data_IF_472510691828
#
_entry.id   IF_472510691828
#
_cell.length_a   1.000
_cell.length_b   1.000
_cell.length_c   1.000
_cell.angle_alpha   90.00
_cell.angle_beta   90.00
_cell.angle_gamma   90.00
#
_symmetry.space_group_name_H-M   'P 1'
#
loop_
_entity.id
_entity.type
_entity.pdbx_description
1 polymer ?
#
# COMPACT_ATOMS: atom_id res chain seq x y z
N UNK A 1 45.40 -27.15 -36.83
CA UNK A 1 45.98 -26.19 -36.15
C UNK A 1 45.14 -25.09 -35.98
N UNK A 2 44.95 -24.81 -34.87
CA UNK A 2 43.98 -23.85 -34.30
C UNK A 2 44.29 -22.53 -34.16
N UNK A 3 43.27 -21.77 -34.80
CA UNK A 3 42.67 -20.24 -34.51
C UNK A 3 40.92 -20.78 -33.70
N UNK A 4 41.48 -20.98 -32.31
CA UNK A 4 41.29 -19.67 -31.04
C UNK A 4 39.78 -18.48 -31.25
N UNK A 5 39.02 -18.91 -30.17
CA UNK A 5 38.29 -18.37 -29.59
C UNK A 5 37.41 -16.63 -30.67
N UNK A 6 36.47 -17.15 -31.45
CA UNK A 6 35.29 -15.95 -31.70
C UNK A 6 34.57 -15.81 -30.52
N UNK A 7 35.34 -14.46 -30.05
CA UNK A 7 34.91 -13.52 -29.00
C UNK A 7 33.27 -13.95 -29.08
N UNK A 8 32.89 -14.43 -27.29
CA UNK A 8 31.57 -14.49 -26.80
C UNK A 8 30.91 -13.27 -26.30
N UNK A 9 32.00 -12.00 -26.97
CA UNK A 9 31.84 -10.32 -26.23
C UNK A 9 30.76 -9.92 -27.24
N UNK A 10 31.20 -10.60 -28.97
CA UNK A 10 30.15 -9.57 -29.79
C UNK A 10 28.62 -10.12 -29.93
N UNK A 11 28.31 -11.48 -29.10
CA UNK A 11 26.43 -11.75 -29.39
C UNK A 11 26.51 -10.81 -27.59
N UNK A 12 26.88 -10.34 -26.66
CA UNK A 12 26.48 -9.61 -25.74
C UNK A 12 26.36 -8.37 -26.39
N UNK A 13 27.02 -7.58 -27.07
CA UNK A 13 26.95 -6.47 -27.79
C UNK A 13 25.67 -6.29 -28.63
N UNK A 14 25.19 -6.96 -28.77
CA UNK A 14 24.13 -7.18 -29.46
C UNK A 14 22.48 -6.84 -28.77
N UNK A 15 22.75 -7.66 -27.61
CA UNK A 15 21.56 -7.23 -26.84
C UNK A 15 21.58 -5.64 -26.11
N UNK A 16 21.78 -4.60 -26.36
CA UNK A 16 22.17 -3.44 -25.83
C UNK A 16 21.71 -2.20 -26.83
N UNK A 17 21.28 -2.88 -27.77
CA UNK A 17 20.83 -1.83 -28.94
C UNK A 17 19.29 -1.87 -29.21
N UNK A 18 18.34 -2.96 -28.55
CA UNK A 18 17.22 -2.75 -28.46
C UNK A 18 16.13 -1.73 -27.46
N UNK A 19 17.08 -1.56 -26.71
CA UNK A 19 16.47 -0.28 -25.50
C UNK A 19 16.88 1.62 -25.73
N UNK A 20 15.95 1.74 -27.11
CA UNK A 20 16.43 2.76 -27.67
C UNK A 20 15.17 3.23 -28.76
N UNK A 21 14.05 2.14 -28.92
CA UNK A 21 12.87 3.01 -30.32
C UNK A 21 11.56 3.88 -28.88
N UNK A 22 12.01 4.96 -28.58
CA UNK A 22 10.71 6.18 -28.39
C UNK A 22 9.66 5.33 -29.16
N UNK A 23 8.57 5.12 -29.15
CA UNK A 23 7.41 4.82 -29.54
C UNK A 23 6.85 5.91 -28.54
N UNK A 24 6.50 6.40 -29.66
CA UNK A 24 5.60 8.00 -29.00
C UNK A 24 4.07 7.11 -28.57
N UNK A 25 3.65 6.71 -27.54
CA UNK A 25 2.70 6.41 -26.95
C UNK A 25 1.83 7.71 -26.14
N UNK A 26 1.07 7.83 -26.93
CA UNK A 26 -0.06 9.36 -27.24
C UNK A 26 -0.79 8.44 -26.31
N UNK A 27 -0.80 7.36 -25.15
CA UNK A 27 -2.43 7.10 -24.39
C UNK A 27 -2.24 6.65 -23.14
N UNK A 28 -0.65 7.47 -22.53
CA UNK A 28 -0.61 6.65 -21.15
C UNK A 28 -1.02 7.59 -20.26
N UNK A 29 -1.78 7.87 -19.16
CA UNK A 29 -3.01 8.02 -18.20
C UNK A 29 -1.39 9.37 -17.76
N UNK A 30 -1.40 10.03 -17.65
CA UNK A 30 0.12 10.89 -16.97
C UNK A 30 0.32 10.58 -15.41
N UNK A 31 0.74 9.60 -15.13
CA UNK A 31 0.96 8.88 -14.10
C UNK A 31 2.19 9.50 -13.08
N UNK A 32 2.37 10.85 -13.93
CA UNK A 32 3.83 11.93 -13.29
C UNK A 32 3.40 12.13 -11.80
N UNK A 33 1.94 12.40 -11.24
CA UNK A 33 1.46 12.29 -9.81
C UNK A 33 1.67 11.47 -8.87
N UNK A 34 1.53 10.13 -9.28
CA UNK A 34 1.71 8.89 -8.76
C UNK A 34 3.07 8.88 -7.71
N UNK A 35 3.45 8.83 -9.04
CA UNK A 35 5.21 8.20 -8.61
C UNK A 35 6.44 9.44 -7.96
N UNK A 36 6.01 10.55 -8.40
CA UNK A 36 5.70 11.71 -6.97
C UNK A 36 5.13 11.05 -6.12
N UNK A 37 4.18 11.51 -5.45
CA UNK A 37 3.41 10.82 -4.37
C UNK A 37 3.93 9.62 -3.61
N UNK A 38 4.23 8.72 -4.18
CA UNK A 38 5.07 7.03 -3.43
C UNK A 38 6.74 7.59 -3.23
N UNK A 39 6.74 8.49 -4.23
CA UNK A 39 8.86 8.69 -3.36
C UNK A 39 8.29 9.58 -2.23
N UNK A 40 7.72 10.41 -2.20
CA UNK A 40 7.45 11.45 -0.83
C UNK A 40 7.39 10.65 -0.11
N UNK A 41 6.26 10.13 -0.02
CA UNK A 41 5.83 8.95 1.16
C UNK A 41 7.28 8.29 1.69
N UNK A 42 7.94 7.79 0.67
CA UNK A 42 9.02 6.66 1.26
C UNK A 42 9.86 7.98 1.81
N UNK A 43 10.53 8.64 1.09
CA UNK A 43 11.30 9.54 1.62
C UNK A 43 11.39 10.28 3.16
N UNK A 44 10.40 11.05 3.34
CA UNK A 44 10.02 11.76 4.24
C UNK A 44 8.61 11.77 5.21
N UNK A 45 7.78 10.40 4.61
CA UNK A 45 6.22 10.39 5.42
C UNK A 45 5.81 11.83 5.25
N UNK A 46 5.70 12.16 3.86
CA UNK A 46 4.61 13.29 3.41
C UNK A 46 3.47 12.77 3.36
N UNK A 47 2.31 13.61 4.72
CA UNK A 47 1.20 13.08 4.91
C UNK A 47 0.02 13.73 3.52
N UNK A 48 0.25 14.53 2.83
CA UNK A 48 -0.57 15.08 1.97
C UNK A 48 -0.28 13.91 0.89
N UNK A 49 0.86 14.16 0.35
CA UNK A 49 1.13 12.98 -0.43
C UNK A 49 0.63 10.96 -0.29
N UNK A 50 0.51 10.96 1.14
CA UNK A 50 -0.30 9.54 1.43
C UNK A 50 -1.58 9.68 1.38
N UNK A 51 -2.26 10.85 1.28
CA UNK A 51 -3.99 11.56 1.05
C UNK A 51 -3.74 11.27 -0.05
N UNK A 52 -3.32 11.76 -1.12
CA UNK A 52 -3.76 11.90 -2.46
C UNK A 52 -3.01 10.55 -2.93
N UNK A 53 -2.56 9.65 -2.35
CA UNK A 53 -2.14 8.48 -2.83
C UNK A 53 -3.86 7.51 -2.47
N UNK A 54 -3.76 7.56 -1.38
CA UNK A 54 -5.08 6.99 -0.93
C UNK A 54 -6.39 7.24 -1.89
N UNK A 55 -6.67 8.62 -2.07
CA UNK A 55 -7.71 9.27 -2.73
C UNK A 55 -7.54 8.20 -4.14
N UNK A 56 -6.25 8.39 -4.91
CA UNK A 56 -6.22 7.98 -6.48
C UNK A 56 -6.67 6.27 -6.21
N UNK A 57 -6.56 5.66 -5.02
CA UNK A 57 -6.57 4.27 -5.12
C UNK A 57 -7.90 3.76 -4.67
N UNK A 58 -8.81 4.95 -4.13
CA UNK A 58 -10.15 4.75 -3.48
C UNK A 58 -10.99 4.26 -4.38
N UNK A 59 -10.94 4.57 -5.86
CA UNK A 59 -12.10 3.71 -6.75
C UNK A 59 -11.51 2.81 -7.81
N UNK A 60 -10.10 2.58 -7.36
CA UNK A 60 -9.71 1.88 -8.36
C UNK A 60 -10.04 0.25 -7.99
N UNK A 61 -9.63 -0.72 -8.89
CA UNK A 61 -9.51 -2.24 -8.53
C UNK A 61 -7.97 -2.52 -7.80
N UNK A 62 -7.19 -1.76 -8.01
CA UNK A 62 -5.58 -1.92 -7.74
C UNK A 62 -5.78 -0.85 -5.84
N UNK A 63 -7.12 -0.90 -5.39
CA UNK A 63 -7.02 -0.34 -3.89
C UNK A 63 -5.75 -0.33 -3.23
N UNK A 64 -5.68 -1.81 -2.99
CA UNK A 64 -4.44 -2.69 -2.65
C UNK A 64 -3.03 -2.45 -2.49
N UNK A 65 -2.90 -1.67 -3.69
CA UNK A 65 -1.54 -0.92 -3.84
C UNK A 65 -0.75 0.00 -2.99
N UNK A 66 -1.84 1.04 -2.14
CA UNK A 66 -1.60 1.43 -0.84
C UNK A 66 -1.61 0.89 0.33
N UNK A 67 -0.90 -0.71 0.73
CA UNK A 67 -0.77 -1.36 1.54
C UNK A 67 0.55 -1.16 1.72
N UNK A 68 1.52 -1.09 0.81
CA UNK A 68 2.75 -0.69 1.17
C UNK A 68 3.67 0.35 1.68
N UNK A 69 2.37 1.18 1.40
CA UNK A 69 2.81 2.74 1.76
C UNK A 69 2.57 3.22 2.96
N UNK A 70 0.94 2.40 3.60
CA UNK A 70 0.55 2.58 4.78
C UNK A 70 1.26 1.86 5.99
N UNK A 71 1.91 0.90 5.72
CA UNK A 71 3.18 0.32 6.51
C UNK A 71 4.23 1.31 6.55
N UNK A 72 4.61 1.47 5.48
CA UNK A 72 5.93 2.66 6.03
C UNK A 72 5.37 3.94 6.72
N UNK A 73 4.57 4.48 6.57
CA UNK A 73 3.16 5.50 7.29
C UNK A 73 2.97 5.35 8.30
N UNK A 74 2.75 4.41 8.97
CA UNK A 74 2.34 3.45 10.20
C UNK A 74 3.42 3.45 10.63
N UNK A 75 4.63 2.40 10.56
CA UNK A 75 6.04 2.16 11.25
C UNK A 75 7.17 2.99 11.58
N UNK A 76 7.41 4.05 10.13
CA UNK A 76 8.86 4.77 10.18
C UNK A 76 7.77 5.72 10.57
N UNK A 77 6.42 6.27 10.43
CA UNK A 77 6.48 7.86 10.59
C UNK A 77 5.28 8.12 11.60
N UNK A 78 4.63 6.55 12.55
CA UNK A 78 3.47 7.02 13.31
C UNK A 78 2.41 7.71 12.75
N UNK A 79 1.70 7.19 11.85
CA UNK A 79 0.77 7.90 11.18
C UNK A 79 -0.55 7.05 11.68
N UNK A 80 -1.40 7.44 12.37
CA UNK A 80 -2.66 7.05 13.07
C UNK A 80 -3.42 6.24 11.77
N UNK A 81 -3.99 7.37 10.54
CA UNK A 81 -5.23 7.17 9.71
C UNK A 81 -4.30 5.48 9.10
N UNK A 82 -3.07 5.85 8.38
CA UNK A 82 -2.15 4.51 7.93
C UNK A 82 -2.34 2.68 8.65
N UNK A 83 -2.64 3.31 9.87
CA UNK A 83 -2.79 2.25 11.04
C UNK A 83 -4.29 1.34 10.96
N UNK A 84 -4.94 2.44 10.28
CA UNK A 84 -6.62 2.62 10.17
C UNK A 84 -6.48 1.91 8.81
N UNK A 85 -6.14 2.30 7.88
CA UNK A 85 -5.92 1.68 6.44
C UNK A 85 -5.49 0.60 6.21
N UNK A 86 -4.46 0.18 6.83
CA UNK A 86 -4.12 -1.55 6.63
C UNK A 86 -4.91 -2.15 7.03
N UNK A 87 -5.65 -1.96 8.31
CA UNK A 87 -7.10 -2.65 8.73
C UNK A 87 -7.81 -3.03 7.62
N UNK A 88 -8.54 -1.91 6.94
CA UNK A 88 -9.58 -1.41 6.06
C UNK A 88 -9.03 -2.39 4.67
N UNK A 89 -7.61 -2.51 4.50
CA UNK A 89 -7.46 -3.08 3.11
C UNK A 89 -7.33 -4.42 3.25
N UNK A 90 -6.93 -4.91 4.47
CA UNK A 90 -6.65 -6.50 4.58
C UNK A 90 -8.00 -7.45 5.17
N UNK A 91 -8.89 -6.40 5.89
CA UNK A 91 -10.18 -6.73 6.06
C UNK A 91 -11.00 -6.95 4.79
N UNK A 92 -11.02 -5.79 3.88
CA UNK A 92 -11.67 -5.85 2.13
C UNK A 92 -12.62 -5.04 3.07
N UNK A 93 -12.72 -3.92 3.65
CA UNK A 93 -13.87 -3.51 4.60
C UNK A 93 -14.99 -3.06 3.41
N UNK A 94 -15.91 -3.27 3.62
CA UNK A 94 -17.37 -2.89 2.48
C UNK A 94 -17.78 -2.16 4.00
N UNK A 95 -18.32 -1.19 4.22
CA UNK A 95 -19.64 -0.50 5.04
C UNK A 95 -20.89 -1.19 4.67
N UNK A 96 -21.25 -2.10 6.00
CA UNK A 96 -22.70 -2.32 6.03
C UNK A 96 -23.72 -1.13 4.84
N UNK A 97 -24.62 -1.54 4.19
CA UNK A 97 -25.54 -0.79 3.18
C UNK A 97 -26.29 0.24 4.64
N UNK A 98 -26.38 1.14 4.18
CA UNK A 98 -27.22 2.28 5.21
C UNK A 98 -26.67 2.11 6.65
N UNK A 99 -25.32 1.99 6.90
CA UNK A 99 -24.71 2.44 7.92
C UNK A 99 -23.54 2.45 8.19
N UNK A 100 -23.08 3.46 9.36
CA UNK A 100 -22.03 3.41 9.43
C UNK A 100 -20.76 2.82 10.16
N UNK A 101 -21.00 1.36 10.27
CA UNK A 101 -20.40 0.35 10.14
C UNK A 101 -19.80 -0.59 9.48
N UNK A 102 -18.28 -1.15 9.57
CA UNK A 102 -18.07 -2.02 9.10
C UNK A 102 -18.81 -3.46 9.08
N UNK A 103 -18.27 -4.13 7.96
CA UNK A 103 -18.75 -5.15 8.01
C UNK A 103 -17.99 -6.25 8.66
N UNK A 104 -18.07 -6.52 9.76
CA UNK A 104 -16.83 -7.53 10.53
C UNK A 104 -16.65 -8.95 10.09
N UNK A 105 -17.76 -9.55 9.98
CA UNK A 105 -17.89 -10.40 8.66
C UNK A 105 -16.44 -11.15 8.52
N UNK A 106 -16.42 -10.64 7.84
CA UNK A 106 -14.58 -10.72 7.05
C UNK A 106 -13.68 -11.00 8.11
N UNK A 107 -13.28 -9.95 9.42
CA UNK A 107 -12.33 -10.08 10.23
C UNK A 107 -12.44 -11.32 10.75
N UNK A 108 -13.90 -12.02 10.97
CA UNK A 108 -13.62 -13.44 11.70
C UNK A 108 -13.39 -14.72 11.25
N UNK A 109 -12.86 -14.78 9.49
CA UNK A 109 -13.04 -15.55 8.51
C UNK A 109 -11.23 -15.55 8.36
N UNK A 110 -10.26 -14.18 9.29
CA UNK A 110 -9.01 -14.04 8.86
C UNK A 110 -8.52 -15.63 9.83
N UNK A 111 -7.53 -15.87 9.43
CA UNK A 111 -6.73 -16.70 9.99
C UNK A 111 -5.92 -16.34 11.90
N UNK A 112 -5.61 -17.00 12.10
CA UNK A 112 -4.93 -16.64 13.93
C UNK A 112 -3.62 -15.15 13.48
N UNK A 113 -2.80 -15.51 12.50
CA UNK A 113 -1.50 -14.61 12.25
C UNK A 113 -2.33 -13.72 11.94
N UNK A 114 -2.83 -13.62 10.42
CA UNK A 114 -3.78 -12.15 10.21
C UNK A 114 -4.25 -11.30 10.62
N UNK A 115 -4.97 -12.20 12.00
CA UNK A 115 -5.80 -11.49 13.02
C UNK A 115 -4.85 -11.02 14.16
N UNK A 116 -3.78 -11.45 14.61
CA UNK A 116 -3.05 -10.67 14.99
C UNK A 116 -2.52 -9.54 14.39
N UNK A 117 -1.76 -9.54 13.36
CA UNK A 117 -0.66 -8.54 12.51
C UNK A 117 -2.64 -7.17 12.41
N UNK A 118 -3.82 -7.28 11.97
CA UNK A 118 -4.65 -6.55 11.94
C UNK A 118 -4.47 -5.63 13.17
N UNK A 119 -4.84 -6.58 14.21
CA UNK A 119 -5.35 -6.08 15.67
C UNK A 119 -4.07 -5.37 16.00
N UNK A 120 -2.91 -5.47 15.93
CA UNK A 120 -1.22 -4.47 16.06
C UNK A 120 -1.51 -3.53 16.09
N UNK A 121 -2.18 -3.29 14.63
CA UNK A 121 -1.88 -2.03 13.60
C UNK A 121 -2.72 -0.80 14.68
N UNK A 122 -4.34 -2.07 14.30
CA UNK A 122 -5.31 -0.92 14.82
C UNK A 122 -5.07 -0.82 16.76
N UNK A 123 -4.63 -1.40 17.50
CA UNK A 123 -3.80 -1.48 18.92
C UNK A 123 -2.49 0.04 18.45
N UNK A 124 -2.24 -0.13 17.51
CA UNK A 124 -1.33 1.19 17.01
C UNK A 124 -2.01 2.54 17.35
N UNK A 125 -2.84 2.28 16.39
CA UNK A 125 -3.10 3.90 15.89
C UNK A 125 -4.26 4.22 17.22
N UNK A 126 -5.05 3.43 17.42
CA UNK A 126 -5.59 3.73 18.66
C UNK A 126 -4.52 4.68 19.82
N UNK A 127 -3.58 4.24 20.26
CA UNK A 127 -2.28 4.66 21.09
C UNK A 127 -2.52 5.85 20.22
N UNK A 128 -2.13 6.22 18.93
CA UNK A 128 -1.95 7.71 18.25
C UNK A 128 -2.69 8.38 18.15
N UNK A 129 -4.31 7.99 19.02
CA UNK A 129 -5.61 8.77 19.01
C UNK A 129 -6.69 8.62 17.50
N UNK A 130 -5.99 7.79 16.63
CA UNK A 130 -6.51 7.56 15.88
C UNK A 130 -8.08 6.89 15.78
N UNK A 131 -9.04 7.67 14.92
CA UNK A 131 -10.86 7.53 15.44
C UNK A 131 -11.04 6.19 14.75
N UNK A 132 -10.72 6.17 13.87
CA UNK A 132 -10.78 4.84 12.98
C UNK A 132 -10.70 3.27 13.47
N UNK A 133 -9.41 3.87 14.22
CA UNK A 133 -9.11 2.36 15.03
C UNK A 133 -9.72 2.10 16.29
N UNK A 134 -9.77 3.38 16.56
CA UNK A 134 -10.61 3.10 18.18
C UNK A 134 -12.06 2.64 18.19
N UNK A 135 -12.58 2.87 17.18
CA UNK A 135 -14.20 2.47 16.59
C UNK A 135 -14.00 0.89 15.95
N UNK A 136 -12.75 0.39 15.29
CA UNK A 136 -12.96 -0.20 14.90
C UNK A 136 -12.64 -2.00 16.10
N UNK A 137 -11.52 -1.23 17.22
CA UNK A 137 -11.72 -2.00 18.33
C UNK A 137 -12.54 -2.29 18.95
N UNK A 138 -13.68 -1.24 19.07
CA UNK A 138 -14.90 -1.15 19.58
C UNK A 138 -15.99 -2.19 19.16
N UNK A 139 -16.25 -2.03 17.77
CA UNK A 139 -17.39 -2.79 17.05
C UNK A 139 -16.34 -4.49 17.17
N UNK A 140 -15.12 -4.68 17.48
CA UNK A 140 -14.53 -5.91 17.50
C UNK A 140 -14.97 -6.30 18.75
N UNK A 141 -15.61 -5.49 19.54
CA UNK A 141 -15.49 -6.02 21.15
C UNK A 141 -14.08 -6.07 21.97
N UNK A 142 -12.98 -5.74 21.72
CA UNK A 142 -11.47 -5.23 22.63
C UNK A 142 -11.74 -3.74 22.73
N UNK A 143 -12.24 -3.80 24.29
CA UNK A 143 -12.20 -2.65 24.90
C UNK A 143 -10.45 -2.97 25.97
N UNK A 144 -9.97 -1.98 25.18
CA UNK A 144 -9.14 -1.51 26.60
C UNK A 144 -7.96 -0.40 26.32
N UNK A 145 -7.75 0.44 27.41
CA UNK A 145 -7.17 0.97 27.96
C UNK A 145 -6.09 1.48 26.56
N UNK A 146 -6.73 2.88 26.13
CA UNK A 146 -5.12 3.17 25.26
C UNK A 146 -4.65 4.61 25.45
#
# INVERSE_FOLDING_TARGET
MKIKHLNKTALILFLFFICCSKAKDQNKPNNAPIEKYKKEILMNGNIDAYRQLTLYYLNSPFRNETLPYSIVMADKYNNGDACHEIFVQITGLKQVPGTQHYDLSIFNKLNKGEKEYVLFYLKKGAKLKDIGCIVALRDLGISNKY
#
